data_IF_923728367419
#
_entry.id   IF_923728367419
#
_cell.length_a   1.000
_cell.length_b   1.000
_cell.length_c   1.000
_cell.angle_alpha   90.00
_cell.angle_beta   90.00
_cell.angle_gamma   90.00
#
_symmetry.space_group_name_H-M   'P 1'
#
loop_
_entity.id
_entity.type
_entity.pdbx_description
1 polymer ?
#
# COMPACT_ATOMS: atom_id res chain seq x y z
N UNK A 1 -10.37 0.51 4.42
CA UNK A 1 -9.30 1.14 5.40
C UNK A 1 -9.28 0.61 6.86
N UNK A 2 -10.26 1.23 7.64
CA UNK A 2 -10.00 0.34 8.76
C UNK A 2 -9.81 -0.79 9.40
N UNK A 3 -9.40 -1.69 9.15
CA UNK A 3 -8.13 -2.67 9.71
C UNK A 3 -6.56 -1.83 9.60
N UNK A 4 -6.31 -1.10 8.62
CA UNK A 4 -5.02 -0.55 8.46
C UNK A 4 -4.70 0.47 9.54
N UNK A 5 -6.25 1.82 10.05
CA UNK A 5 -6.40 2.55 10.68
C UNK A 5 -5.95 1.80 11.88
N UNK A 6 -6.35 0.73 12.34
CA UNK A 6 -6.11 -0.36 13.74
C UNK A 6 -5.06 -0.28 13.72
N UNK A 7 -4.11 -1.29 12.72
CA UNK A 7 -2.78 -1.23 12.41
C UNK A 7 -2.24 -0.16 12.58
N UNK A 8 -1.96 1.09 11.77
CA UNK A 8 -1.16 2.30 12.35
C UNK A 8 -1.54 2.86 13.48
N UNK A 9 -2.50 2.80 14.30
CA UNK A 9 -2.89 3.08 15.88
C UNK A 9 -2.41 2.44 16.58
N UNK A 10 -1.91 1.32 16.54
CA UNK A 10 -1.64 0.29 17.52
C UNK A 10 0.12 1.34 18.81
N UNK A 11 -0.36 1.41 19.55
CA UNK A 11 1.01 1.98 20.19
C UNK A 11 1.92 0.72 20.46
N UNK A 12 1.88 -0.61 20.69
CA UNK A 12 2.83 -1.64 20.11
C UNK A 12 3.39 -1.39 18.60
N UNK A 13 4.80 -1.89 18.94
CA UNK A 13 5.60 -2.04 17.95
C UNK A 13 5.11 -3.05 16.67
N UNK A 14 4.70 -2.89 15.41
CA UNK A 14 4.20 -3.44 14.14
C UNK A 14 5.45 -4.05 13.64
N UNK A 15 5.52 -4.99 12.48
CA UNK A 15 6.15 -4.81 11.65
C UNK A 15 5.01 -5.54 10.55
N UNK A 16 5.30 -5.13 9.09
CA UNK A 16 4.65 -6.10 7.89
C UNK A 16 5.59 -6.30 6.86
N UNK A 17 4.92 -7.81 6.43
CA UNK A 17 5.83 -8.38 5.44
C UNK A 17 5.07 -9.14 4.56
N UNK A 18 4.77 -8.35 3.18
CA UNK A 18 4.35 -9.10 1.89
C UNK A 18 4.99 -10.36 1.54
N UNK A 19 4.46 -11.20 1.41
CA UNK A 19 4.89 -12.43 1.07
C UNK A 19 4.09 -12.80 -0.06
N UNK A 20 4.45 -13.44 -1.37
CA UNK A 20 3.27 -13.11 -2.36
C UNK A 20 3.12 -12.11 -3.17
N UNK A 21 2.05 -11.73 -2.80
CA UNK A 21 1.36 -10.93 -3.72
C UNK A 21 0.60 -9.69 -2.49
N UNK A 22 0.24 -8.20 -2.70
CA UNK A 22 -0.23 -7.10 -1.53
C UNK A 22 -0.33 -6.57 -2.74
N UNK A 23 -2.02 -7.01 -2.92
CA UNK A 23 -2.32 -6.34 -4.44
C UNK A 23 -3.20 -5.79 -3.60
N UNK A 24 -4.04 -4.09 -4.35
CA UNK A 24 -4.62 -3.49 -3.80
C UNK A 24 -4.89 -3.00 -2.25
N UNK A 25 -5.70 -3.88 -1.70
CA UNK A 25 -6.10 -3.60 -0.30
C UNK A 25 -4.99 -4.41 0.53
N UNK A 26 -3.93 -4.67 -0.11
CA UNK A 26 -2.81 -5.16 0.42
C UNK A 26 -1.74 -4.07 0.73
N UNK A 27 -1.98 -3.49 -0.26
CA UNK A 27 -0.94 -1.62 0.06
C UNK A 27 -1.03 -1.47 1.66
N UNK A 28 -2.15 -0.90 1.76
CA UNK A 28 -2.54 0.13 3.27
C UNK A 28 -2.42 -0.37 4.21
N UNK A 29 -2.62 -2.38 3.92
CA UNK A 29 -2.30 -3.05 5.20
C UNK A 29 -0.61 -3.00 5.23
N UNK A 30 -0.13 -2.91 4.34
CA UNK A 30 1.42 -3.45 4.84
C UNK A 30 1.91 -2.25 5.37
N UNK A 31 1.60 -0.74 4.75
CA UNK A 31 2.20 0.36 4.72
C UNK A 31 1.81 1.12 6.21
N UNK A 32 0.67 0.16 6.85
CA UNK A 32 0.12 0.58 8.27
C UNK A 32 1.14 0.24 9.38
N UNK A 33 1.52 -0.93 9.11
CA UNK A 33 2.96 -0.91 10.26
C UNK A 33 4.30 -0.26 10.44
N UNK A 34 4.71 -0.30 11.64
CA UNK A 34 6.08 0.77 12.02
C UNK A 34 6.80 0.57 11.17
N UNK A 35 7.01 -0.56 10.87
CA UNK A 35 8.06 -1.20 9.64
C UNK A 35 7.75 -1.96 8.87
N UNK A 36 8.03 -1.82 7.23
CA UNK A 36 7.32 -3.09 6.55
C UNK A 36 8.42 -3.71 5.31
N UNK A 37 8.11 -4.55 5.03
CA UNK A 37 8.94 -5.63 4.36
C UNK A 37 8.44 -6.35 2.94
N UNK A 38 9.48 -6.37 2.37
CA UNK A 38 8.51 -7.04 1.22
C UNK A 38 9.80 -8.52 0.60
N UNK A 39 9.24 -9.64 0.76
CA UNK A 39 10.38 -10.63 0.27
C UNK A 39 10.37 -10.06 -1.33
N UNK A 40 11.96 -10.64 -1.80
CA UNK A 40 12.32 -10.36 -3.23
C UNK A 40 11.31 -11.05 -4.45
N UNK A 41 11.01 -11.92 -3.88
CA UNK A 41 9.87 -12.17 -5.30
C UNK A 41 8.05 -12.02 -5.00
N UNK A 42 8.23 -11.22 -4.02
CA UNK A 42 6.45 -10.51 -3.74
C UNK A 42 6.57 -9.48 -4.91
N UNK A 43 5.26 -8.91 -5.20
CA UNK A 43 4.58 -8.33 -6.02
C UNK A 43 3.62 -7.61 -5.43
N UNK A 44 3.52 -5.79 -5.68
CA UNK A 44 2.85 -5.23 -5.08
C UNK A 44 1.82 -4.92 -6.84
N UNK A 45 0.42 -4.73 -6.44
CA UNK A 45 -0.44 -3.97 -7.38
C UNK A 45 -1.27 -2.53 -7.42
N UNK A 46 -0.39 -1.50 -7.32
CA UNK A 46 -1.08 -0.41 -6.97
C UNK A 46 -2.30 0.08 -8.21
N UNK A 47 -3.76 0.39 -8.07
CA UNK A 47 -4.35 0.68 -8.92
C UNK A 47 -5.39 1.51 -8.54
N UNK A 48 -6.79 2.29 -9.39
CA UNK A 48 -7.65 2.83 -8.35
C UNK A 48 -8.67 2.57 -8.22
N UNK A 49 -9.55 2.90 -7.36
CA UNK A 49 -10.87 2.51 -6.61
C UNK A 49 -11.50 1.85 -8.03
N UNK A 50 -11.96 1.09 -7.98
CA UNK A 50 -13.08 0.45 -9.37
C UNK A 50 -14.28 0.40 -8.68
N UNK A 51 -15.12 0.20 -9.82
CA UNK A 51 -16.79 0.10 -9.33
C UNK A 51 -17.21 -0.67 -10.48
N UNK A 52 -18.16 -1.52 -10.33
CA UNK A 52 -18.70 -2.31 -11.39
C UNK A 52 -20.72 -2.55 -11.62
N UNK A 53 -21.23 -2.36 -12.51
CA UNK A 53 -22.68 -2.24 -12.22
C UNK A 53 -23.41 -1.06 -13.18
N UNK A 54 -25.00 -0.52 -12.30
CA UNK A 54 -25.29 0.59 -12.87
C UNK A 54 -25.36 1.73 -11.60
N UNK A 55 -25.40 2.55 -12.22
CA UNK A 55 -24.76 3.56 -12.00
C UNK A 55 -25.85 4.91 -11.94
N UNK A 56 -26.48 5.04 -10.77
CA UNK A 56 -26.99 6.12 -11.06
C UNK A 56 -27.10 7.19 -10.55
N UNK A 57 -27.26 8.55 -10.79
CA UNK A 57 -26.50 9.72 -10.08
C UNK A 57 -25.07 9.51 -11.29
N UNK A 58 -24.49 10.22 -11.96
CA UNK A 58 -23.24 9.75 -12.06
C UNK A 58 -22.16 10.75 -11.55
N UNK A 59 -22.49 11.99 -11.34
CA UNK A 59 -21.94 13.21 -10.84
C UNK A 59 -21.61 13.21 -9.34
N UNK A 60 -22.65 12.70 -8.73
CA UNK A 60 -22.68 12.19 -6.77
C UNK A 60 -21.78 10.59 -6.72
N UNK A 61 -22.12 9.65 -8.16
CA UNK A 61 -21.12 8.50 -7.67
C UNK A 61 -19.50 8.95 -8.33
N UNK A 62 -19.15 9.88 -9.37
CA UNK A 62 -17.53 10.23 -9.25
C UNK A 62 -17.25 10.40 -8.03
N UNK A 63 -18.08 11.77 -7.37
CA UNK A 63 -17.34 12.55 -6.12
C UNK A 63 -17.44 11.45 -4.80
N UNK A 64 -17.96 10.26 -5.29
CA UNK A 64 -17.86 9.73 -4.31
C UNK A 64 -16.73 8.48 -4.17
N UNK A 65 -16.57 8.00 -5.40
CA UNK A 65 -15.34 7.41 -5.77
C UNK A 65 -13.82 7.74 -5.41
N UNK A 66 -14.48 9.62 -6.04
CA UNK A 66 -13.00 10.32 -5.70
C UNK A 66 -12.86 10.40 -4.72
N UNK A 67 -13.49 10.96 -3.58
CA UNK A 67 -13.25 11.12 -1.87
C UNK A 67 -13.05 9.60 -1.45
N UNK A 68 -13.10 8.56 -2.03
CA UNK A 68 -12.78 7.26 -1.60
C UNK A 68 -11.20 7.16 -2.07
N UNK A 69 -11.42 7.27 -3.19
CA UNK A 69 -9.65 7.53 -3.60
C UNK A 69 -8.43 8.49 -2.76
N UNK A 70 -8.72 9.89 -2.87
CA UNK A 70 -8.17 10.49 -1.94
C UNK A 70 -7.92 9.90 -0.84
N UNK A 71 -8.69 9.25 -0.11
CA UNK A 71 -8.44 8.63 1.40
C UNK A 71 -7.68 7.65 1.75
N UNK A 72 -7.66 6.61 0.68
CA UNK A 72 -6.30 5.76 0.57
C UNK A 72 -5.53 6.18 0.10
N UNK A 73 -5.11 7.46 -0.77
CA UNK A 73 -4.04 7.79 -1.06
C UNK A 73 -3.09 8.65 -0.19
N UNK A 74 -3.97 9.78 0.90
CA UNK A 74 -3.71 10.31 1.72
C UNK A 74 -3.50 9.44 2.56
N UNK A 75 -3.86 7.93 3.18
CA UNK A 75 -3.48 7.19 4.23
C UNK A 75 -2.10 6.21 3.97
N UNK A 76 -1.96 6.47 2.48
CA UNK A 76 -0.67 5.64 1.62
C UNK A 76 0.54 6.16 2.32
N UNK A 77 0.43 7.39 1.66
CA UNK A 77 1.54 8.44 1.85
C UNK A 77 1.61 8.91 3.15
N UNK A 78 0.84 9.00 4.00
CA UNK A 78 1.10 9.55 5.45
C UNK A 78 1.73 8.27 6.27
N UNK A 79 1.89 6.97 5.75
CA UNK A 79 2.44 6.01 6.76
C UNK A 79 3.60 5.36 5.52
N UNK A 80 3.97 6.04 4.33
CA UNK A 80 5.28 5.65 3.77
C UNK A 80 6.00 6.81 3.45
N UNK A 81 6.67 6.38 2.75
CA UNK A 81 8.10 7.02 1.94
C UNK A 81 7.58 7.98 0.23
N UNK A 82 6.57 7.30 0.12
CA UNK A 82 5.92 7.71 -1.27
C UNK A 82 5.32 9.29 -1.18
N UNK A 83 5.50 10.07 -2.69
CA UNK A 83 5.02 11.11 -2.82
C UNK A 83 3.31 10.60 -3.19
N UNK A 84 2.98 12.06 -2.59
CA UNK A 84 1.40 11.87 -3.50
C UNK A 84 1.27 11.79 -4.59
N UNK A 85 2.08 12.71 -5.35
CA UNK A 85 2.23 12.68 -6.60
C UNK A 85 2.85 11.72 -7.47
N UNK A 86 3.78 10.70 -6.85
CA UNK A 86 4.43 9.68 -7.56
C UNK A 86 3.32 8.22 -6.72
N UNK A 87 2.73 8.53 -6.15
CA UNK A 87 1.86 7.44 -5.57
C UNK A 87 0.53 7.61 -6.74
N UNK A 88 -0.09 8.61 -7.11
CA UNK A 88 -0.76 8.88 -8.37
C UNK A 88 -0.58 8.72 -9.42
N UNK A 89 0.71 9.00 -10.06
CA UNK A 89 1.56 8.32 -11.65
C UNK A 89 1.25 6.67 -11.13
N UNK A 90 1.37 5.81 -10.06
CA UNK A 90 1.27 4.94 -10.19
C UNK A 90 -0.33 4.31 -10.66
N UNK A 91 -1.13 4.74 -9.50
CA UNK A 91 -2.16 4.54 -9.83
C UNK A 91 -2.75 4.45 -11.28
N UNK A 92 -2.50 5.35 -11.62
CA UNK A 92 -3.33 6.08 -12.87
C UNK A 92 -2.41 5.32 -14.16
N UNK A 93 -1.38 4.69 -14.04
CA UNK A 93 -0.25 3.96 -15.02
C UNK A 93 -1.39 3.22 -15.95
N UNK A 94 -1.21 3.58 -17.70
CA UNK A 94 -1.85 2.98 -18.46
C UNK A 94 -1.00 1.62 -19.12
N UNK A 95 0.79 1.94 -19.14
CA UNK A 95 1.37 1.23 -19.62
C UNK A 95 1.79 -0.63 -19.33
N UNK A 96 0.55 -0.95 -18.47
CA UNK A 96 1.06 -2.12 -18.10
C UNK A 96 -0.64 -2.74 -18.83
N UNK A 97 -0.44 -3.34 -19.31
CA UNK A 97 -1.78 -4.23 -20.67
C UNK A 97 -1.90 -5.16 -19.64
N UNK A 98 -1.90 -5.90 -18.31
CA UNK A 98 -2.31 -7.09 -17.27
C UNK A 98 -2.89 -6.03 -16.57
N UNK A 99 -2.73 -4.77 -15.72
CA UNK A 99 -3.75 -4.26 -15.26
C UNK A 99 -4.38 -3.35 -15.91
N UNK A 100 -4.79 -3.06 -17.04
CA UNK A 100 -5.83 -2.18 -17.55
C UNK A 100 -4.95 -0.21 -17.41
N UNK A 101 -5.54 -0.15 -15.85
CA UNK A 101 -5.01 0.92 -15.29
C UNK A 101 -4.30 0.44 -13.85
N UNK A 102 -3.19 1.35 -13.38
CA UNK A 102 -2.20 1.14 -12.61
C UNK A 102 -0.74 0.34 -12.94
N UNK A 103 0.10 0.04 -11.75
CA UNK A 103 0.95 -0.78 -11.51
C UNK A 103 1.53 -1.77 -10.92
N UNK A 104 2.07 -2.91 -11.52
CA UNK A 104 2.92 -3.93 -10.87
C UNK A 104 3.96 -3.81 -10.37
N UNK A 105 4.37 -3.55 -9.05
CA UNK A 105 5.68 -3.19 -8.16
C UNK A 105 6.17 -4.95 -7.94
N UNK A 106 7.47 -4.78 -8.37
CA UNK A 106 7.88 -6.45 -7.29
C UNK A 106 8.81 -5.67 -6.19
N UNK A 107 9.36 -6.81 -5.28
CA UNK A 107 9.70 -6.12 -4.08
C UNK A 107 10.91 -5.09 -3.82
N UNK A 108 11.97 -5.20 -5.01
CA UNK A 108 12.79 -4.02 -5.45
C UNK A 108 12.43 -2.84 -5.86
N UNK A 109 11.12 -2.71 -6.52
CA UNK A 109 10.51 -1.72 -6.93
C UNK A 109 9.58 -0.89 -5.82
N UNK A 110 9.03 -1.58 -5.30
CA UNK A 110 7.96 -1.23 -4.17
C UNK A 110 8.69 -0.41 -3.32
N UNK A 111 10.39 -0.70 -2.78
CA UNK A 111 11.00 -0.62 -2.19
C UNK A 111 11.68 1.10 -2.81
N UNK A 112 12.19 0.99 -4.50
CA UNK A 112 12.29 1.93 -4.71
C UNK A 112 11.63 3.04 -4.74
N UNK A 113 10.18 2.57 -5.01
CA UNK A 113 9.24 3.86 -4.75
C UNK A 113 8.86 4.28 -3.65
N UNK A 114 9.44 3.99 -2.78
CA UNK A 114 9.68 4.27 -1.24
C UNK A 114 7.82 3.85 -0.81
N UNK A 115 6.98 2.87 -1.51
CA UNK A 115 6.21 2.36 -0.80
C UNK A 115 6.10 1.04 0.43
N UNK A 116 7.41 0.32 0.32
CA UNK A 116 7.83 -0.21 1.16
C UNK A 116 9.11 -0.07 1.87
N UNK A 117 9.69 -0.17 3.11
CA UNK A 117 11.07 0.59 4.01
C UNK A 117 12.14 -0.76 3.09
N UNK A 118 12.00 -1.90 3.16
CA UNK A 118 13.02 -3.18 3.07
C UNK A 118 12.56 -3.87 2.18
N UNK A 119 13.48 -4.71 1.30
CA UNK A 119 12.91 -5.94 1.23
C UNK A 119 14.23 -6.94 2.03
N UNK A 120 12.85 -8.12 2.20
CA UNK A 120 13.64 -8.80 3.43
C UNK A 120 12.71 -10.00 3.36
N UNK A 121 12.95 -10.58 4.54
CA UNK A 121 12.69 -12.17 4.96
C UNK A 121 12.02 -12.07 6.20
N UNK A 122 10.96 -13.08 6.25
CA UNK A 122 10.51 -13.14 7.89
C UNK A 122 11.26 -13.39 8.79
N UNK A 123 12.45 -13.56 9.03
CA UNK A 123 13.24 -14.00 9.88
C UNK A 123 13.74 -11.77 10.10
N UNK A 124 13.97 -11.12 8.93
CA UNK A 124 14.98 -9.79 9.20
C UNK A 124 13.11 -9.02 9.73
N UNK A 125 12.13 -9.55 9.27
CA UNK A 125 10.78 -8.39 9.81
C UNK A 125 10.53 -9.23 11.69
N UNK A 126 11.41 -9.97 12.07
CA UNK A 126 10.99 -10.84 13.16
C UNK A 126 12.32 -9.98 13.94
N UNK A 127 13.24 -9.80 13.16
CA UNK A 127 14.52 -9.22 14.49
C UNK A 127 14.42 -7.54 14.10
N UNK A 128 13.57 -7.15 13.27
CA UNK A 128 13.17 -5.44 13.14
C UNK A 128 12.16 -5.33 14.33
N UNK A 129 11.25 -6.24 14.56
CA UNK A 129 10.63 -6.41 15.68
C UNK A 129 11.25 -6.05 16.88
N UNK A 130 11.46 -7.00 17.56
CA UNK A 130 12.23 -7.16 18.69
C UNK A 130 13.46 -5.70 18.39
N UNK A 131 14.12 -5.52 17.46
CA UNK A 131 14.62 -4.00 17.74
C UNK A 131 13.44 -3.11 18.27
N UNK A 132 12.75 -2.96 17.84
CA UNK A 132 11.48 -1.96 17.89
C UNK A 132 11.05 -1.72 19.12
N UNK A 133 11.18 -3.28 19.94
CA UNK A 133 10.18 -3.38 21.34
C UNK A 133 11.73 -2.96 22.61
N UNK A 134 12.77 -3.31 21.82
CA UNK A 134 14.45 -2.84 22.82
C UNK A 134 14.50 -1.22 23.17
N UNK A 135 13.80 -0.44 21.85
CA UNK A 135 14.35 0.84 21.84
C UNK A 135 12.68 1.55 22.32
N UNK A 136 11.82 1.07 22.95
CA UNK A 136 11.01 1.92 23.66
C UNK A 136 11.07 2.32 24.86
#
# INVERSE_FOLDING_TARGET
LAIAEVISGLRKPTVSIVLGGGHSIGIPLAVAAKRSFIAKSASMTVHPVRTTGLTLGVPQTFEYFRRMQDRITNFVVENSGITPERYSELVLNTGELVTDVGTILDGEDAVREGLIDSVGTVSDAIDALYELIINQ
#
